data_IF_730139047692
#
_entry.id   IF_730139047692
#
_cell.length_a   1.000
_cell.length_b   1.000
_cell.length_c   1.000
_cell.angle_alpha   90.00
_cell.angle_beta   90.00
_cell.angle_gamma   90.00
#
_symmetry.space_group_name_H-M   'P 1'
#
loop_
_entity.id
_entity.type
_entity.pdbx_description
1 polymer ?
#
# COMPACT_ATOMS: atom_id res chain seq x y z
N UNK A 1 -15.76 -20.64 4.27
CA UNK A 1 -14.12 -21.25 4.61
C UNK A 1 -13.95 -21.03 6.14
N UNK A 2 -13.44 -19.60 6.69
CA UNK A 2 -13.45 -19.54 8.37
C UNK A 2 -14.46 -19.65 9.20
N UNK A 3 -16.00 -19.51 8.93
CA UNK A 3 -17.05 -19.29 9.49
C UNK A 3 -16.91 -21.15 9.83
N UNK A 4 -16.64 -22.10 8.85
CA UNK A 4 -16.63 -23.37 9.53
C UNK A 4 -15.86 -23.75 10.54
N UNK A 5 -14.79 -22.85 10.99
CA UNK A 5 -13.98 -23.12 11.67
C UNK A 5 -14.10 -22.27 12.98
N UNK A 6 -15.26 -21.55 12.95
CA UNK A 6 -15.79 -20.63 14.24
C UNK A 6 -14.69 -19.55 14.66
N UNK A 7 -14.09 -19.33 13.21
CA UNK A 7 -13.26 -17.90 13.84
C UNK A 7 -14.31 -16.61 14.06
N UNK A 8 -13.80 -15.87 14.82
CA UNK A 8 -14.65 -14.89 15.19
C UNK A 8 -13.87 -13.08 14.11
N UNK A 9 -14.79 -13.62 13.27
CA UNK A 9 -14.41 -12.48 12.10
C UNK A 9 -14.38 -11.28 12.40
N UNK A 10 -14.96 -10.46 13.59
CA UNK A 10 -14.41 -9.21 13.98
C UNK A 10 -13.08 -8.62 14.77
N UNK A 11 -12.52 -9.67 15.58
CA UNK A 11 -11.07 -9.87 15.86
C UNK A 11 -10.43 -10.41 14.75
N UNK A 12 -10.39 -10.31 13.83
CA UNK A 12 -9.85 -11.09 12.62
C UNK A 12 -9.11 -9.72 11.52
N UNK A 13 -7.71 -9.69 11.25
CA UNK A 13 -7.69 -8.55 9.66
C UNK A 13 -7.32 -9.51 8.71
N UNK A 14 -7.60 -9.13 7.61
CA UNK A 14 -7.37 -9.80 5.98
C UNK A 14 -5.89 -9.02 5.55
N UNK A 15 -4.84 -9.59 5.46
CA UNK A 15 -3.82 -9.12 4.66
C UNK A 15 -3.82 -9.59 3.51
N UNK A 16 -3.64 -8.69 2.68
CA UNK A 16 -3.84 -9.26 0.70
C UNK A 16 -3.21 -8.29 0.07
N UNK A 17 -2.98 -8.68 -0.90
CA UNK A 17 -2.61 -7.99 -2.32
C UNK A 17 -3.81 -7.18 -2.35
N UNK A 18 -3.22 -6.24 -3.18
CA UNK A 18 -4.06 -5.71 -4.16
C UNK A 18 -4.65 -5.77 -5.64
N UNK A 19 -5.14 -6.29 -6.49
CA UNK A 19 -5.97 -6.60 -7.75
C UNK A 19 -4.17 -5.79 -9.04
N UNK A 20 -3.84 -6.74 -9.33
CA UNK A 20 -2.29 -6.37 -10.01
C UNK A 20 -2.45 -6.54 -11.21
N UNK A 21 -2.07 -6.01 -12.61
CA UNK A 21 -1.72 -6.73 -13.68
C UNK A 21 0.13 -7.82 -13.26
N UNK A 22 -0.11 -9.11 -13.98
CA UNK A 22 1.08 -9.73 -13.52
C UNK A 22 2.27 -8.97 -13.87
N UNK A 23 3.64 -9.41 -13.11
CA UNK A 23 5.17 -8.64 -13.58
C UNK A 23 4.99 -8.99 -14.96
N UNK A 24 4.90 -10.29 -15.72
CA UNK A 24 5.15 -10.72 -16.95
C UNK A 24 4.29 -10.64 -18.10
N UNK A 25 2.53 -9.74 -17.76
CA UNK A 25 1.73 -9.57 -18.39
C UNK A 25 1.65 -8.26 -19.10
N UNK A 26 2.90 -7.35 -19.49
CA UNK A 26 3.04 -6.23 -20.10
C UNK A 26 2.62 -5.42 -20.33
N UNK A 27 1.51 -5.15 -18.85
CA UNK A 27 0.34 -4.38 -18.73
C UNK A 27 0.98 -3.37 -17.86
N UNK A 28 0.87 -2.23 -18.28
CA UNK A 28 1.45 -0.89 -17.22
C UNK A 28 0.53 -0.80 -15.80
N UNK A 29 0.93 -0.79 -14.55
CA UNK A 29 -0.41 -0.54 -13.33
C UNK A 29 -1.14 1.09 -13.90
N UNK A 30 -2.44 0.67 -13.61
CA UNK A 30 -3.14 1.92 -13.66
C UNK A 30 -4.48 1.72 -12.74
N UNK A 31 -4.00 2.76 -11.92
CA UNK A 31 -4.08 3.27 -10.50
C UNK A 31 -5.94 2.99 -10.15
N UNK A 32 -6.57 3.56 -10.88
CA UNK A 32 -7.86 3.53 -11.23
C UNK A 32 -8.66 2.02 -11.43
N UNK A 33 -8.03 1.41 -12.23
CA UNK A 33 -8.52 0.14 -13.04
C UNK A 33 -7.84 -1.18 -11.84
N UNK A 34 -6.58 -0.72 -11.23
CA UNK A 34 -5.93 -1.61 -9.39
C UNK A 34 -7.17 -0.99 -8.55
N UNK A 35 -7.68 0.23 -7.84
CA UNK A 35 -8.84 0.48 -7.42
C UNK A 35 -9.63 -0.07 -7.39
N UNK A 36 -10.46 -0.18 -8.56
CA UNK A 36 -11.52 -0.38 -9.27
C UNK A 36 -11.92 -2.08 -9.01
N UNK A 37 -11.04 -2.82 -9.28
CA UNK A 37 -10.87 -4.29 -9.09
C UNK A 37 -10.51 -4.92 -7.92
N UNK A 38 -9.98 -3.75 -7.11
CA UNK A 38 -9.75 -4.20 -5.61
C UNK A 38 -10.89 -4.04 -5.01
N UNK A 39 -11.63 -3.01 -5.08
CA UNK A 39 -13.15 -2.97 -3.70
C UNK A 39 -13.95 -3.72 -4.45
N UNK A 40 -13.90 -4.06 -6.21
CA UNK A 40 -15.05 -4.99 -6.59
C UNK A 40 -14.74 -6.47 -5.59
N UNK A 41 -13.68 -7.09 -5.73
CA UNK A 41 -13.36 -8.23 -5.49
C UNK A 41 -13.31 -8.60 -3.68
N UNK A 42 -13.22 -7.26 -3.18
CA UNK A 42 -13.35 -7.08 -1.37
C UNK A 42 -14.97 -7.67 -0.91
N UNK A 43 -15.62 -6.65 -2.13
CA UNK A 43 -17.19 -6.45 -1.39
C UNK A 43 -18.01 -7.94 -1.80
N UNK A 44 -16.72 -8.47 -3.15
CA UNK A 44 -17.68 -9.60 -3.61
C UNK A 44 -17.55 -10.87 -2.20
N UNK A 45 -16.36 -10.51 -2.20
CA UNK A 45 -16.07 -12.14 -0.95
C UNK A 45 -15.81 -11.90 0.46
N UNK A 46 -15.18 -10.63 1.03
CA UNK A 46 -14.98 -10.23 2.69
C UNK A 46 -16.29 -10.02 3.24
N UNK A 47 -16.89 -10.53 4.18
CA UNK A 47 -17.64 -10.21 4.93
C UNK A 47 -17.84 -9.11 5.37
N UNK A 48 -18.37 -8.04 5.79
CA UNK A 48 -18.72 -7.34 6.17
C UNK A 48 -18.37 -6.55 7.80
N UNK A 49 -18.54 -8.06 8.37
CA UNK A 49 -18.14 -8.26 9.99
C UNK A 49 -16.69 -8.16 10.32
N UNK A 50 -15.37 -8.24 9.58
CA UNK A 50 -14.55 -8.60 9.34
C UNK A 50 -13.61 -7.12 9.78
N UNK A 51 -12.58 -7.34 11.27
CA UNK A 51 -12.16 -6.02 11.65
C UNK A 51 -11.30 -5.24 10.97
N UNK A 52 -11.30 -5.61 9.57
CA UNK A 52 -10.39 -4.73 8.66
C UNK A 52 -9.41 -5.18 7.69
N UNK A 53 -9.15 -4.48 6.32
CA UNK A 53 -8.16 -5.06 5.64
C UNK A 53 -6.98 -4.62 5.71
N UNK A 54 -5.93 -5.23 5.58
CA UNK A 54 -4.48 -4.46 5.71
C UNK A 54 -3.96 -4.89 4.10
N UNK A 55 -3.44 -3.91 3.84
CA UNK A 55 -2.74 -4.00 2.08
C UNK A 55 -0.94 -4.42 2.58
N UNK A 56 -0.43 -5.10 1.48
CA UNK A 56 0.69 -5.85 1.16
C UNK A 56 0.98 -5.01 -0.09
N UNK A 57 2.48 -4.10 0.56
CA UNK A 57 2.58 -3.40 -0.85
C UNK A 57 3.11 -4.44 -2.15
N UNK A 58 3.23 -5.43 -1.85
CA UNK A 58 4.15 -6.52 -2.80
C UNK A 58 5.78 -6.16 -3.46
N UNK A 59 5.07 -6.15 -5.01
CA UNK A 59 6.47 -6.08 -5.71
C UNK A 59 6.17 -4.72 -6.22
N UNK A 60 5.17 -3.89 -6.06
CA UNK A 60 4.58 -2.12 -6.22
C UNK A 60 6.39 -1.56 -6.35
N UNK A 61 6.04 -0.38 -6.24
CA UNK A 61 7.03 0.99 -6.37
C UNK A 61 6.71 1.64 -5.16
N UNK A 62 7.43 2.41 -3.89
CA UNK A 62 6.83 3.13 -3.20
C UNK A 62 5.54 3.53 -3.24
N UNK A 63 5.83 4.57 -4.32
CA UNK A 63 4.88 5.45 -4.40
C UNK A 63 3.45 4.76 -5.43
N UNK A 64 3.45 4.02 -6.39
CA UNK A 64 2.58 3.39 -6.60
C UNK A 64 1.67 2.82 -5.98
N UNK A 65 2.33 2.11 -4.75
CA UNK A 65 1.36 1.44 -3.56
C UNK A 65 0.75 2.25 -2.46
N UNK A 66 1.16 3.85 -2.43
CA UNK A 66 0.70 4.93 -1.84
C UNK A 66 -0.58 5.45 -2.52
N UNK A 67 -0.07 5.33 -3.90
CA UNK A 67 -1.43 5.53 -4.81
C UNK A 67 -2.55 4.66 -5.30
N UNK A 68 -2.14 4.05 -5.23
CA UNK A 68 -3.48 3.12 -5.30
C UNK A 68 -3.72 2.59 -4.02
N UNK A 69 -3.46 2.60 -2.93
CA UNK A 69 -4.27 2.66 -2.01
C UNK A 69 -5.08 3.87 -1.22
N UNK A 70 -4.24 5.47 -1.62
CA UNK A 70 -5.18 6.57 -1.61
C UNK A 70 -6.60 5.97 -2.49
N UNK A 71 -6.58 5.69 -3.97
CA UNK A 71 -7.64 5.23 -4.78
C UNK A 71 -8.33 4.57 -4.29
N UNK A 72 -8.17 3.27 -3.69
CA UNK A 72 -8.69 2.22 -3.11
C UNK A 72 -9.72 2.97 -1.84
N UNK A 73 -8.87 3.48 -0.61
CA UNK A 73 -9.83 4.59 0.14
C UNK A 73 -10.86 5.29 -0.06
N UNK A 74 -10.48 6.12 -1.65
CA UNK A 74 -11.28 7.25 -1.84
C UNK A 74 -12.82 6.64 -2.65
N UNK A 75 -12.73 5.16 -3.08
CA UNK A 75 -13.57 4.59 -3.14
C UNK A 75 -14.70 4.05 -2.33
N UNK A 76 -14.74 4.86 -0.62
CA UNK A 76 -15.42 4.36 -0.31
C UNK A 76 -16.91 5.16 -0.11
N UNK A 77 -17.70 4.55 1.24
CA UNK A 77 -17.84 4.05 2.19
C UNK A 77 -17.35 2.45 1.92
N UNK A 78 -16.47 2.60 2.85
CA UNK A 78 -16.08 0.56 2.92
C UNK A 78 -16.46 0.18 3.76
N UNK A 79 -17.25 -1.21 4.24
CA UNK A 79 -17.66 -1.99 5.54
C UNK A 79 -16.56 -2.53 6.95
N UNK A 80 -15.32 -2.26 5.99
CA UNK A 80 -14.13 -2.33 6.85
C UNK A 80 -13.20 -0.84 6.80
N UNK A 81 -12.40 -1.27 7.76
CA UNK A 81 -11.25 0.00 7.63
C UNK A 81 -10.35 -1.11 6.70
N UNK A 82 -9.56 -0.02 6.06
CA UNK A 82 -8.60 0.38 5.39
C UNK A 82 -7.31 0.81 5.96
N UNK A 83 -6.26 -0.57 5.79
CA UNK A 83 -4.93 0.16 6.45
C UNK A 83 -3.80 -0.78 5.43
N UNK A 84 -2.64 -0.41 5.73
CA UNK A 84 -1.41 -0.95 4.95
C UNK A 84 -0.46 -1.90 5.91
N UNK A 85 -0.22 -3.30 5.71
CA UNK A 85 1.33 -3.44 5.99
C UNK A 85 2.52 -3.26 5.57
N UNK A 86 3.30 -2.62 4.96
CA UNK A 86 4.30 -2.06 4.24
C UNK A 86 5.59 -2.47 4.50
N UNK A 87 6.42 -3.43 4.19
CA UNK A 87 7.94 -3.24 4.28
C UNK A 87 8.40 -2.16 3.17
N UNK A 88 8.55 -2.85 2.21
CA UNK A 88 9.67 -2.81 0.81
C UNK A 88 9.17 -0.54 0.66
N UNK A 89 7.90 -0.62 0.57
CA UNK A 89 6.77 0.88 -0.06
C UNK A 89 7.26 1.75 1.26
N UNK A 90 7.61 1.47 2.78
CA UNK A 90 8.00 2.42 3.89
C UNK A 90 9.91 2.64 4.10
N UNK A 91 10.58 1.62 3.76
CA UNK A 91 11.78 1.20 4.13
C UNK A 91 12.66 0.81 2.62
N UNK A 92 12.27 0.97 1.40
CA UNK A 92 13.44 0.86 0.40
C UNK A 92 13.69 2.80 -0.12
N UNK A 93 13.27 3.86 0.40
CA UNK A 93 13.45 5.12 0.57
C UNK A 93 14.86 5.45 1.53
N UNK A 94 14.31 4.69 2.72
CA UNK A 94 15.17 4.88 3.94
C UNK A 94 16.34 3.89 3.57
N UNK A 95 16.57 2.63 3.08
CA UNK A 95 17.66 2.11 3.24
C UNK A 95 18.72 2.65 2.42
N UNK A 96 17.66 2.99 0.86
CA UNK A 96 18.60 4.12 -0.08
C UNK A 96 19.58 5.29 0.23
N UNK A 97 18.69 6.00 0.76
CA UNK A 97 19.45 7.06 1.54
C UNK A 97 20.32 6.66 2.81
N UNK A 98 20.20 5.81 3.45
CA UNK A 98 21.12 5.25 4.76
C UNK A 98 22.03 3.95 4.05
N UNK A 99 22.33 4.00 2.93
CA UNK A 99 23.42 3.34 2.34
C UNK A 99 24.42 4.39 1.35
N UNK A 100 24.14 5.48 1.29
CA UNK A 100 25.25 6.37 1.25
C UNK A 100 25.57 7.34 1.97
N UNK A 101 24.29 7.26 2.81
CA UNK A 101 24.92 8.60 4.45
C UNK A 101 24.44 7.76 5.04
N UNK A 102 25.87 7.32 5.78
CA UNK A 102 25.19 6.31 6.59
C UNK A 102 25.30 6.80 8.33
N UNK A 103 26.09 8.20 7.80
CA UNK A 103 26.24 9.02 9.39
C UNK A 103 24.67 9.87 9.41
N UNK A 104 24.31 9.99 8.66
CA UNK A 104 23.05 10.67 8.16
C UNK A 104 22.00 10.22 9.07
N UNK A 105 21.73 9.73 10.07
CA UNK A 105 20.74 8.75 10.65
C UNK A 105 19.45 9.91 10.88
N UNK A 106 19.44 10.69 11.33
CA UNK A 106 18.18 12.37 11.30
C UNK A 106 17.93 12.03 9.64
N UNK A 107 18.55 12.18 9.01
CA UNK A 107 17.55 12.80 7.14
C UNK A 107 16.78 11.29 7.13
N UNK A 108 17.38 9.83 7.17
CA UNK A 108 17.00 8.87 7.14
C UNK A 108 15.64 8.11 8.12
N UNK A 109 15.59 8.80 9.38
CA UNK A 109 14.32 9.01 9.76
C UNK A 109 13.96 9.90 9.73
N UNK A 110 14.13 11.04 8.73
CA UNK A 110 12.97 12.03 8.53
C UNK A 110 12.16 11.26 7.24
N UNK A 111 13.05 10.55 6.22
CA UNK A 111 12.41 10.14 5.55
C UNK A 111 11.39 9.12 5.07
N UNK A 112 11.61 8.21 6.90
CA UNK A 112 10.79 7.35 6.78
C UNK A 112 9.57 7.55 7.65
N UNK A 113 9.76 8.74 8.54
CA UNK A 113 8.64 9.80 9.05
C UNK A 113 7.94 10.32 7.56
N UNK A 114 8.49 10.54 6.75
CA UNK A 114 7.63 11.26 5.65
C UNK A 114 6.74 10.10 4.86
N UNK A 115 7.27 9.15 4.67
CA UNK A 115 7.20 7.81 3.62
C UNK A 115 5.84 7.34 4.66
N UNK A 116 5.69 7.35 6.18
CA UNK A 116 5.01 6.83 7.10
C UNK A 116 3.25 7.92 6.85
N UNK A 117 4.07 9.16 7.10
CA UNK A 117 2.85 10.39 7.07
C UNK A 117 2.49 10.10 5.65
N UNK A 118 2.70 10.05 4.30
CA UNK A 118 2.06 9.45 2.91
C UNK A 118 1.16 8.36 3.15
N UNK A 119 1.50 7.42 3.54
CA UNK A 119 1.06 6.13 3.78
C UNK A 119 -0.61 6.26 4.85
N UNK A 120 -0.21 6.97 5.80
CA UNK A 120 -1.40 7.30 6.44
C UNK A 120 -2.62 8.48 5.30
N UNK A 121 -1.94 9.45 4.96
CA UNK A 121 -2.91 9.97 4.07
C UNK A 121 -3.35 9.40 3.03
N UNK A 122 -2.72 8.30 2.24
CA UNK A 122 -3.47 7.33 1.36
C UNK A 122 -4.43 6.46 1.93
N UNK A 123 -3.95 6.07 3.06
CA UNK A 123 -5.28 5.08 3.73
C UNK A 123 -6.63 5.73 4.25
N UNK A 124 -6.05 7.02 4.42
CA UNK A 124 -7.65 7.88 4.56
C UNK A 124 -8.14 8.70 3.34
N UNK A 125 -7.56 8.67 1.57
CA UNK A 125 -8.06 8.72 1.05
C UNK A 125 -7.74 10.00 0.69
N UNK A 126 -6.28 10.75 1.18
CA UNK A 126 -6.25 12.29 1.60
C UNK A 126 -4.58 12.50 0.59
N UNK A 127 -4.03 11.20 -0.11
CA UNK A 127 -2.45 11.59 -0.65
C UNK A 127 -2.99 12.84 -1.20
N UNK A 128 -1.96 14.11 -1.29
CA UNK A 128 -1.91 15.21 -2.76
C UNK A 128 -1.21 14.30 -3.57
N UNK A 129 -1.77 14.89 -5.13
CA UNK A 129 -1.36 14.44 -6.06
C UNK A 129 0.37 14.54 -6.20
N UNK A 130 0.59 15.83 -5.68
CA UNK A 130 2.18 16.04 -6.07
C UNK A 130 3.02 15.40 -4.72
N UNK A 131 2.21 14.83 -4.03
CA UNK A 131 3.40 14.45 -2.93
C UNK A 131 4.29 13.12 -2.90
N UNK A 132 3.82 12.70 -4.19
CA UNK A 132 4.94 11.57 -5.10
C UNK A 132 5.34 12.79 -5.72
N UNK A 133 7.11 12.74 -5.63
CA UNK A 133 7.96 13.63 -6.25
C UNK A 133 8.56 12.52 -7.11
N UNK A 134 9.56 13.02 -8.28
CA UNK A 134 10.53 12.54 -9.12
C UNK A 134 11.73 12.19 -8.51
N UNK A 135 11.66 12.82 -6.97
CA UNK A 135 12.72 12.86 -6.38
C UNK A 135 13.49 11.43 -6.29
N UNK A 136 13.26 10.89 -6.24
CA UNK A 136 13.65 9.01 -6.50
C UNK A 136 14.05 8.89 -7.86
N UNK A 137 15.19 9.48 -8.58
CA UNK A 137 15.85 8.92 -9.46
C UNK A 137 16.33 7.50 -9.34
N UNK A 138 15.48 6.54 -10.30
CA UNK A 138 16.50 5.00 -10.13
C UNK A 138 17.67 4.95 -10.48
N UNK A 139 18.57 5.26 -10.00
CA UNK A 139 19.92 4.78 -10.05
C UNK A 139 20.31 3.21 -9.55
N UNK A 140 19.79 1.88 -10.30
CA UNK A 140 20.22 0.68 -10.05
C UNK A 140 18.75 -0.16 -9.62
N UNK A 141 18.05 -0.40 -10.45
CA UNK A 141 17.34 -1.90 -10.81
C UNK A 141 17.44 -2.20 -11.49
N UNK A 142 18.46 -2.88 -11.71
CA UNK A 142 18.73 -4.58 -12.66
C UNK A 142 19.40 -5.33 -11.79
N UNK A 143 18.71 -5.78 -10.85
CA UNK A 143 19.41 -7.75 -10.26
C UNK A 143 18.14 -8.43 -10.11
#
# INVERSE_FOLDING_TARGET
>A
MMKAYRVHLPGAILKTSMVLPGKESGIAIDTEDVATRTVRVLHEHVPAELGGVVFLSGGQKPDDALKNLNAIAQKGPHPWGLTFSYSRALQDPVLRHWAGQQEDIAGSQNIFTEQLRMAVDAREGRLAQDATSDTFVSGSQDL
#
